data_IF_114591972061
#
_entry.id   IF_114591972061
#
_cell.length_a   1.000
_cell.length_b   1.000
_cell.length_c   1.000
_cell.angle_alpha   90.00
_cell.angle_beta   90.00
_cell.angle_gamma   90.00
#
_symmetry.space_group_name_H-M   'P 1'
#
loop_
_entity.id
_entity.type
_entity.pdbx_description
1 polymer ?
#
# COMPACT_ATOMS: atom_id res chain seq x y z
N UNK A 1 35.18 5.38 -17.07
CA UNK A 1 33.82 5.58 -16.89
C UNK A 1 33.03 5.88 -15.94
N UNK A 2 32.44 6.89 -16.26
CA UNK A 2 31.93 8.37 -15.05
C UNK A 2 30.63 7.76 -14.90
N UNK A 3 30.44 6.51 -13.45
CA UNK A 3 29.43 6.31 -12.68
C UNK A 3 28.77 7.94 -12.30
N UNK A 4 27.56 7.88 -13.38
CA UNK A 4 26.18 8.97 -12.92
C UNK A 4 26.32 9.03 -11.57
N UNK A 5 26.45 10.06 -10.86
CA UNK A 5 25.61 10.23 -9.44
C UNK A 5 24.59 9.22 -9.13
N UNK A 6 24.30 8.33 -8.50
CA UNK A 6 22.31 7.80 -8.82
C UNK A 6 22.13 8.89 -7.32
N UNK A 7 21.26 9.33 -8.19
CA UNK A 7 19.91 10.16 -7.45
C UNK A 7 19.33 9.63 -6.68
N UNK A 8 19.51 10.10 -5.59
CA UNK A 8 18.82 9.30 -4.30
C UNK A 8 17.53 9.37 -4.93
N UNK A 9 16.75 8.88 -5.21
CA UNK A 9 15.00 8.32 -5.81
C UNK A 9 14.19 8.51 -4.72
N UNK A 10 13.49 9.57 -4.26
CA UNK A 10 12.50 9.21 -3.30
C UNK A 10 11.45 10.10 -3.68
N UNK A 11 10.57 9.00 -3.19
CA UNK A 11 9.19 8.95 -3.45
C UNK A 11 8.05 9.00 -2.39
N UNK A 12 7.34 10.08 -1.68
CA UNK A 12 5.78 9.82 -1.12
C UNK A 12 4.94 10.45 -1.59
N UNK A 13 4.11 9.57 -1.40
CA UNK A 13 2.57 9.28 -2.38
C UNK A 13 1.44 11.05 -1.74
N UNK A 14 2.14 11.51 -0.43
CA UNK A 14 1.86 12.91 -0.40
C UNK A 14 2.67 14.10 -0.51
N UNK A 15 3.84 13.84 -0.95
CA UNK A 15 4.68 15.00 -0.82
C UNK A 15 3.48 16.03 -2.23
N UNK A 16 3.45 17.21 -2.38
CA UNK A 16 2.94 18.27 -3.10
C UNK A 16 3.55 18.26 -4.60
N UNK A 17 4.57 17.91 -4.51
CA UNK A 17 5.66 17.95 -6.06
C UNK A 17 4.83 16.52 -6.71
N UNK A 18 4.71 15.63 -5.75
CA UNK A 18 4.38 14.34 -6.40
C UNK A 18 3.14 14.59 -6.81
N UNK A 19 1.97 14.84 -6.35
CA UNK A 19 0.58 14.90 -5.93
C UNK A 19 0.14 15.62 -7.20
N UNK A 20 0.87 16.95 -7.45
CA UNK A 20 0.81 17.55 -8.60
C UNK A 20 1.58 17.24 -9.94
N UNK A 21 2.29 16.01 -10.23
CA UNK A 21 2.30 15.93 -11.28
C UNK A 21 3.41 14.47 -11.06
N UNK A 22 2.35 13.24 -11.36
CA UNK A 22 2.89 11.75 -10.31
C UNK A 22 2.73 11.30 -11.54
N UNK A 23 3.19 11.13 -12.72
CA UNK A 23 3.28 10.14 -13.51
C UNK A 23 4.84 9.86 -13.90
N UNK A 24 5.63 11.22 -13.95
CA UNK A 24 7.20 10.68 -13.94
C UNK A 24 7.38 10.18 -13.07
N UNK A 25 7.16 9.62 -11.57
CA UNK A 25 7.24 9.21 -10.53
C UNK A 25 6.87 7.85 -10.53
N UNK A 26 5.67 7.36 -11.24
CA UNK A 26 5.26 6.14 -11.38
C UNK A 26 6.07 5.44 -12.77
N UNK A 27 6.24 6.27 -13.63
CA UNK A 27 7.46 5.52 -14.53
C UNK A 27 8.77 5.36 -14.46
N UNK A 28 9.45 5.86 -12.98
CA UNK A 28 10.59 5.53 -12.52
C UNK A 28 10.52 4.55 -11.53
N UNK A 29 9.30 4.27 -11.11
CA UNK A 29 8.94 3.24 -9.90
C UNK A 29 8.91 2.22 -10.87
N UNK A 30 8.26 1.91 -11.75
CA UNK A 30 7.93 1.02 -12.65
C UNK A 30 9.22 0.37 -13.11
N UNK A 31 10.00 1.03 -13.26
CA UNK A 31 11.31 0.54 -14.30
C UNK A 31 12.25 0.32 -12.84
N UNK A 32 12.67 1.05 -12.09
CA UNK A 32 13.42 0.99 -11.49
C UNK A 32 13.37 0.19 -10.03
N UNK A 33 12.37 0.26 -9.70
CA UNK A 33 11.52 0.37 -8.24
C UNK A 33 10.48 -0.28 -8.06
N UNK A 34 10.34 -1.92 -8.47
CA UNK A 34 8.75 -2.30 -9.09
C UNK A 34 7.80 -2.18 -7.54
N UNK A 35 9.01 -3.08 -6.50
CA UNK A 35 8.71 -2.70 -5.06
C UNK A 35 9.51 -1.56 -4.22
N UNK A 36 8.80 -0.38 -3.51
CA UNK A 36 9.26 0.19 -2.85
C UNK A 36 8.89 0.55 -1.70
N UNK A 37 9.46 -0.06 -0.47
CA UNK A 37 9.07 0.46 0.55
C UNK A 37 9.86 2.32 1.01
N UNK A 38 8.27 2.67 2.00
CA UNK A 38 8.52 3.89 2.15
C UNK A 38 8.68 4.14 3.95
N UNK A 39 9.76 4.26 3.99
CA UNK A 39 10.24 4.50 5.89
C UNK A 39 8.91 4.95 6.32
N UNK A 40 8.80 6.54 6.13
CA UNK A 40 7.63 7.19 6.43
C UNK A 40 6.55 6.73 7.02
N UNK A 41 6.41 5.49 6.34
CA UNK A 41 4.99 5.03 6.66
C UNK A 41 5.14 3.44 7.12
N UNK A 42 5.71 2.22 7.00
CA UNK A 42 6.02 2.04 6.92
C UNK A 42 5.38 0.13 6.25
N UNK A 43 5.47 0.79 4.94
CA UNK A 43 4.69 0.48 3.58
C UNK A 43 5.60 -0.04 2.65
N UNK A 44 5.45 -0.68 2.29
CA UNK A 44 5.50 -0.98 0.82
C UNK A 44 4.35 -0.44 -0.42
N UNK A 45 4.90 -0.56 -1.64
CA UNK A 45 4.50 0.19 -2.62
C UNK A 45 4.61 -0.98 -3.78
N UNK A 46 3.35 -1.52 -4.48
CA UNK A 46 3.96 -2.22 -5.54
C UNK A 46 3.37 -1.39 -6.74
N UNK A 47 4.31 -1.46 -7.90
CA UNK A 47 4.22 -0.64 -9.09
C UNK A 47 3.66 -0.63 -10.02
N UNK A 48 4.28 -1.94 -10.63
CA UNK A 48 4.08 -3.23 -11.66
C UNK A 48 2.40 -3.27 -11.07
N UNK A 49 1.79 -3.65 -12.71
CA UNK A 49 0.09 -4.33 -13.33
C UNK A 49 0.11 -5.25 -12.79
N UNK A 50 1.43 -6.12 -13.31
CA UNK A 50 1.69 -7.95 -12.88
C UNK A 50 2.08 -8.20 -11.68
N UNK A 51 2.83 -7.27 -10.86
CA UNK A 51 2.63 -7.52 -9.46
C UNK A 51 1.63 -7.66 -8.46
N UNK A 52 0.93 -6.80 -9.05
CA UNK A 52 -0.87 -6.20 -8.27
C UNK A 52 -1.84 -7.37 -8.60
N UNK A 53 -1.28 -7.38 -9.98
CA UNK A 53 -2.42 -8.89 -10.33
C UNK A 53 -2.34 -10.51 -9.65
N UNK A 54 -1.06 -10.70 -9.61
CA UNK A 54 -0.71 -12.02 -8.84
C UNK A 54 -0.59 -11.61 -7.09
N UNK A 55 -0.80 -10.38 -6.56
CA UNK A 55 -0.83 -9.86 -4.85
C UNK A 55 -2.39 -10.30 -4.77
N UNK A 56 -3.12 -9.69 -5.67
CA UNK A 56 -4.76 -9.74 -5.45
C UNK A 56 -5.57 -10.96 -5.68
N UNK A 57 -4.35 -11.98 -6.73
CA UNK A 57 -5.15 -13.35 -6.96
C UNK A 57 -4.57 -13.98 -6.00
N UNK A 58 -4.15 -13.93 -4.67
CA UNK A 58 -3.36 -14.81 -3.97
C UNK A 58 -5.10 -14.66 -3.16
N UNK A 59 -5.38 -16.17 -2.97
CA UNK A 59 -6.31 -16.74 -2.11
C UNK A 59 -5.80 -16.85 -0.42
N UNK A 60 -6.37 -17.33 0.16
CA UNK A 60 -5.94 -18.19 1.72
C UNK A 60 -5.98 -17.05 2.90
N UNK A 61 -6.74 -15.70 2.41
CA UNK A 61 -6.06 -14.80 3.64
C UNK A 61 -4.75 -14.42 3.55
N UNK A 62 -4.04 -14.53 2.31
CA UNK A 62 -2.54 -14.20 3.14
C UNK A 62 -2.49 -12.90 2.44
N UNK A 63 -2.95 -11.73 2.17
CA UNK A 63 -3.42 -10.28 2.63
C UNK A 63 -4.88 -10.42 2.58
N UNK A 64 -4.77 -9.02 3.55
CA UNK A 64 -6.00 -8.92 4.22
C UNK A 64 -5.99 -7.21 4.22
N UNK A 65 -7.45 -6.68 3.24
CA UNK A 65 -7.31 -5.36 3.57
C UNK A 65 -7.73 -5.05 4.78
N UNK A 66 -7.00 -4.61 5.62
CA UNK A 66 -7.15 -4.21 7.07
C UNK A 66 -7.56 -2.19 7.44
N UNK A 67 -6.97 -1.83 6.65
CA UNK A 67 -7.32 0.20 6.63
C UNK A 67 -8.07 0.12 5.37
N UNK A 68 -8.70 1.46 5.52
CA UNK A 68 -9.43 2.08 4.85
C UNK A 68 -8.59 2.47 2.64
N UNK A 69 -9.56 2.12 1.66
CA UNK A 69 -9.27 2.76 0.63
C UNK A 69 -8.44 3.89 0.48
N UNK A 70 -8.53 4.87 0.96
CA UNK A 70 -7.55 6.13 0.78
C UNK A 70 -7.69 6.79 2.45
N UNK A 71 -6.28 5.91 2.84
CA UNK A 71 -5.94 6.44 4.44
C UNK A 71 -5.41 7.71 4.37
N UNK A 72 -5.47 8.69 5.30
CA UNK A 72 -4.76 9.77 5.17
C UNK A 72 -3.39 9.33 5.98
N UNK A 73 -2.03 10.49 5.24
CA UNK A 73 -1.12 10.37 5.99
C UNK A 73 -0.58 10.40 7.38
N UNK A 74 -1.38 10.81 8.20
CA UNK A 74 -1.88 10.82 9.99
C UNK A 74 -2.41 9.49 10.13
N UNK A 75 -2.90 8.70 9.61
CA UNK A 75 -3.40 7.26 9.95
C UNK A 75 -2.35 6.30 9.51
N UNK A 76 -1.77 6.78 8.76
CA UNK A 76 -0.60 5.65 8.13
C UNK A 76 0.66 6.00 8.87
N UNK A 77 1.19 7.43 9.88
CA UNK A 77 1.97 7.41 10.74
C UNK A 77 2.07 6.61 12.06
N UNK A 78 0.49 6.90 12.05
CA UNK A 78 0.07 6.13 13.61
C UNK A 78 0.04 4.74 14.01
N UNK A 79 0.30 3.75 12.65
CA UNK A 79 0.85 2.51 12.33
C UNK A 79 2.07 2.40 12.53
N UNK A 80 2.72 1.41 13.25
CA UNK A 80 3.65 0.75 12.44
C UNK A 80 3.49 -0.75 13.28
N UNK A 81 3.98 -1.37 12.32
CA UNK A 81 3.34 -2.94 11.92
C UNK A 81 4.65 -3.33 13.06
N UNK A 82 4.95 -3.26 13.99
CA UNK A 82 5.98 -4.16 14.65
C UNK A 82 5.26 -5.07 15.50
N UNK A 83 3.99 -5.06 15.47
CA UNK A 83 3.67 -6.34 16.61
C UNK A 83 3.13 -6.64 15.71
N UNK A 84 2.59 -8.55 15.65
CA UNK A 84 1.60 -9.65 14.68
C UNK A 84 0.17 -8.75 14.78
N UNK A 85 -0.20 -9.42 13.29
CA UNK A 85 -1.66 -8.61 13.43
C UNK A 85 -2.58 -9.28 14.13
N UNK A 86 -3.50 -8.65 14.76
CA UNK A 86 -4.11 -8.82 15.55
C UNK A 86 -5.46 -10.42 14.55
N UNK A 87 -6.16 -10.99 15.31
CA UNK A 87 -6.70 -12.07 14.57
C UNK A 87 -7.77 -11.45 14.39
N UNK A 88 -8.02 -11.61 13.21
CA UNK A 88 -9.73 -11.08 12.85
C UNK A 88 -11.06 -11.97 13.38
N UNK A 89 -12.11 -11.13 13.85
CA UNK A 89 -13.08 -11.81 14.70
C UNK A 89 -13.75 -12.59 14.17
N UNK A 90 -13.68 -13.85 14.61
CA UNK A 90 -14.42 -15.06 13.62
C UNK A 90 -15.80 -15.18 14.08
N UNK A 91 -16.03 -14.39 15.19
CA UNK A 91 -17.64 -14.31 15.73
C UNK A 91 -18.55 -14.00 14.50
N UNK A 92 -19.56 -14.70 13.91
CA UNK A 92 -20.33 -13.94 13.33
C UNK A 92 -20.73 -12.63 13.24
N UNK A 93 -20.79 -11.77 12.94
CA UNK A 93 -21.41 -10.58 12.43
C UNK A 93 -22.71 -10.51 13.01
N UNK A 94 -23.04 -9.88 13.96
CA UNK A 94 -25.09 -9.80 14.84
C UNK A 94 -25.64 -9.88 13.72
N UNK A 95 -26.76 -10.97 13.06
CA UNK A 95 -27.65 -10.40 12.21
C UNK A 95 -27.64 -9.22 11.74
N UNK A 96 -27.93 -8.46 11.36
CA UNK A 96 -27.96 -7.04 11.20
C UNK A 96 -29.97 -6.50 10.72
N UNK A 97 -29.91 -6.40 11.67
CA UNK A 97 -31.22 -5.63 11.99
C UNK A 97 -31.87 -5.43 10.28
N UNK A 98 -31.68 -4.86 9.41
CA UNK A 98 -31.47 -4.69 8.12
C UNK A 98 -31.00 -5.20 7.17
N UNK A 99 -30.82 -6.47 7.32
CA UNK A 99 -31.35 -7.23 6.15
C UNK A 99 -32.29 -8.11 6.20
N UNK A 100 -33.57 -8.22 6.21
CA UNK A 100 -34.16 -9.10 5.99
C UNK A 100 -33.87 -10.22 5.44
N UNK A 101 -34.86 -11.39 6.14
CA UNK A 101 -35.06 -12.36 5.38
C UNK A 101 -35.32 -12.66 3.74
N UNK A 102 -34.81 -13.22 3.18
CA UNK A 102 -35.40 -13.11 1.32
C UNK A 102 -37.21 -13.57 1.45
#
# INVERSE_FOLDING_TARGET
>A
MSAAAATDFRYDPFDKEVMANPLPYYERLRREHPVYYIDKYDAFIFTRFDDIVELLSQHDNVFIASEQTLPSPEKLMAIRHTEAPHPLPMDPLPRSSNLGSP
#
